data_IF_300017175307
#
_entry.id   IF_300017175307
#
_cell.length_a   1.000
_cell.length_b   1.000
_cell.length_c   1.000
_cell.angle_alpha   90.00
_cell.angle_beta   90.00
_cell.angle_gamma   90.00
#
_symmetry.space_group_name_H-M   'P 1'
#
loop_
_entity.id
_entity.type
_entity.pdbx_description
1 polymer ?
#
# COMPACT_ATOMS: atom_id res chain seq x y z
N UNK A 1 13.33 -2.05 -18.77
CA UNK A 1 14.14 -1.98 -17.91
C UNK A 1 13.63 -0.66 -17.01
N UNK A 2 13.03 -0.70 -15.73
CA UNK A 2 12.14 -0.13 -15.09
C UNK A 2 13.20 1.14 -14.37
N UNK A 3 12.95 2.35 -14.50
CA UNK A 3 13.48 3.70 -14.04
C UNK A 3 13.11 3.48 -12.25
N UNK A 4 13.83 4.58 -11.42
CA UNK A 4 13.32 4.83 -10.39
C UNK A 4 12.31 5.72 -10.55
N UNK A 5 12.32 6.60 -11.25
CA UNK A 5 10.44 7.58 -11.71
C UNK A 5 9.44 6.37 -11.75
N UNK A 6 9.60 5.38 -12.82
CA UNK A 6 8.70 4.30 -13.15
C UNK A 6 8.42 3.69 -11.63
N UNK A 7 9.42 3.25 -10.79
CA UNK A 7 8.90 2.62 -9.25
C UNK A 7 7.78 3.36 -8.36
N UNK A 8 8.34 4.89 -8.36
CA UNK A 8 8.03 5.89 -7.43
C UNK A 8 6.50 6.27 -8.27
N UNK A 9 6.14 6.45 -9.25
CA UNK A 9 4.76 6.19 -9.88
C UNK A 9 4.07 5.42 -9.55
N UNK A 10 4.33 4.38 -9.96
CA UNK A 10 3.71 3.05 -9.23
C UNK A 10 3.51 3.09 -8.26
N UNK A 11 4.18 3.17 -6.64
CA UNK A 11 3.96 3.31 -5.48
C UNK A 11 3.35 4.11 -5.62
N UNK A 12 2.81 5.40 -5.80
CA UNK A 12 2.48 6.10 -5.62
C UNK A 12 0.55 6.05 -6.20
N UNK A 13 0.82 5.17 -7.50
CA UNK A 13 -0.50 4.90 -8.27
C UNK A 13 -1.23 3.57 -7.10
N UNK A 14 -0.41 2.63 -6.38
CA UNK A 14 -1.16 1.64 -5.50
C UNK A 14 -1.66 2.10 -4.31
N UNK A 15 -0.86 3.46 -3.83
CA UNK A 15 -1.30 4.18 -2.91
C UNK A 15 -2.80 4.87 -2.71
N UNK A 16 -2.59 5.34 -4.23
CA UNK A 16 -4.17 6.26 -4.20
C UNK A 16 -5.49 5.36 -4.87
N UNK A 17 -4.86 3.94 -5.49
CA UNK A 17 -6.06 2.92 -5.21
C UNK A 17 -6.31 2.79 -4.41
N UNK A 18 -5.13 2.48 -3.04
CA UNK A 18 -5.87 1.89 -2.10
C UNK A 18 -6.77 2.47 -1.20
N UNK A 19 -6.73 4.08 -1.29
CA UNK A 19 -7.17 5.59 -0.57
C UNK A 19 -8.39 5.27 -1.19
N UNK A 20 -8.59 5.04 -2.69
CA UNK A 20 -10.07 4.93 -3.35
C UNK A 20 -11.00 3.54 -2.87
N UNK A 21 -10.31 2.45 -2.82
CA UNK A 21 -11.11 1.31 -1.97
C UNK A 21 -11.35 1.57 -0.92
N UNK A 22 -10.77 2.17 0.38
CA UNK A 22 -11.04 2.37 1.82
C UNK A 22 -12.22 3.43 1.88
N UNK A 23 -12.23 4.27 0.97
CA UNK A 23 -13.04 5.46 0.95
C UNK A 23 -14.62 5.15 0.37
N UNK A 24 -14.01 3.81 -0.13
CA UNK A 24 -15.55 3.84 -1.23
C UNK A 24 -16.35 2.62 -0.11
N UNK A 25 -15.46 1.79 0.63
CA UNK A 25 -16.21 0.91 1.27
C UNK A 25 -16.50 2.01 2.66
N UNK A 26 -16.06 3.13 3.20
CA UNK A 26 -16.81 3.99 3.71
C UNK A 26 -18.26 4.10 3.61
N UNK A 27 -18.76 4.03 2.49
CA UNK A 27 -20.02 4.17 2.23
C UNK A 27 -21.02 3.41 2.49
N UNK A 28 -20.52 2.00 2.55
CA UNK A 28 -21.25 0.32 2.98
C UNK A 28 -21.21 -0.16 4.29
N UNK A 29 -20.33 0.66 5.13
CA UNK A 29 -19.95 0.31 7.02
C UNK A 29 -20.94 1.66 7.69
N UNK A 30 -21.86 0.83 8.51
CA UNK A 30 -22.35 1.92 9.09
C UNK A 30 -22.06 1.52 10.80
N UNK A 31 -21.12 1.14 10.81
CA UNK A 31 -20.27 0.55 12.58
C UNK A 31 -19.38 1.74 12.71
N UNK A 32 -19.40 2.73 13.79
CA UNK A 32 -18.75 3.84 13.67
C UNK A 32 -17.46 3.73 13.89
N UNK A 33 -17.19 2.46 14.61
CA UNK A 33 -15.76 2.23 14.66
C UNK A 33 -14.95 1.48 13.43
N UNK A 34 -15.40 0.78 12.76
CA UNK A 34 -15.41 -0.05 11.51
C UNK A 34 -14.93 1.56 10.64
N UNK A 35 -15.75 2.39 10.64
CA UNK A 35 -15.64 3.29 9.63
C UNK A 35 -14.67 4.61 10.22
N UNK A 36 -14.35 4.27 11.44
CA UNK A 36 -13.06 5.10 12.28
C UNK A 36 -11.81 4.84 11.67
N UNK A 37 -11.47 3.53 11.64
CA UNK A 37 -10.71 2.71 10.97
C UNK A 37 -10.42 2.98 9.70
N UNK A 38 -11.38 2.84 8.78
CA UNK A 38 -11.38 2.71 7.00
C UNK A 38 -10.80 4.39 6.93
N UNK A 39 -11.31 5.29 7.69
CA UNK A 39 -10.83 6.85 7.63
C UNK A 39 -9.34 6.77 8.06
N UNK A 40 -8.95 6.05 8.86
CA UNK A 40 -7.78 6.05 9.11
C UNK A 40 -6.85 5.70 8.14
N UNK A 41 -6.86 4.18 7.92
CA UNK A 41 -6.25 3.68 6.86
C UNK A 41 -6.50 4.15 5.49
N UNK A 42 -7.69 4.98 5.25
CA UNK A 42 -7.53 5.84 4.03
C UNK A 42 -6.54 7.16 3.87
N UNK A 43 -6.62 8.07 5.28
CA UNK A 43 -5.42 9.12 5.37
C UNK A 43 -4.22 8.38 5.54
N UNK A 44 -3.56 7.01 5.83
CA UNK A 44 -2.47 6.47 5.58
C UNK A 44 -1.92 6.25 4.50
N UNK A 45 -3.07 5.75 3.87
CA UNK A 45 -2.39 6.10 2.44
C UNK A 45 -2.42 7.37 1.40
N UNK A 46 -2.81 8.27 1.49
CA UNK A 46 -2.68 9.53 1.28
C UNK A 46 -1.32 10.02 1.62
N UNK A 47 -0.91 9.83 3.07
CA UNK A 47 0.46 9.92 3.71
C UNK A 47 1.17 9.76 2.59
N UNK A 48 1.60 7.97 2.54
CA UNK A 48 2.49 7.35 2.20
C UNK A 48 2.47 7.73 0.47
N UNK A 49 1.30 8.33 -0.23
CA UNK A 49 1.30 8.23 -1.38
C UNK A 49 2.11 10.30 -1.59
N UNK A 50 2.18 11.07 -0.59
CA UNK A 50 2.47 12.10 -0.63
C UNK A 50 3.90 12.15 -0.25
N UNK A 51 4.16 11.43 0.46
CA UNK A 51 5.87 10.54 0.98
C UNK A 51 6.78 10.33 -0.43
N UNK A 52 5.75 9.30 -1.06
CA UNK A 52 6.54 9.13 -2.64
C UNK A 52 6.47 10.42 -3.58
N UNK A 53 5.66 11.06 -3.39
CA UNK A 53 5.54 12.45 -4.51
C UNK A 53 7.07 13.35 -4.19
N UNK A 54 6.92 13.82 -2.72
CA UNK A 54 7.94 14.50 -1.97
C UNK A 54 9.50 13.60 -2.25
N UNK A 55 9.32 12.67 -2.32
CA UNK A 55 10.59 11.86 -2.47
C UNK A 55 11.28 11.61 -4.12
N UNK A 56 10.00 11.77 -4.93
CA UNK A 56 10.28 11.80 -6.68
C UNK A 56 10.91 13.23 -6.96
N UNK A 57 10.37 14.36 -6.12
CA UNK A 57 10.93 15.89 -5.90
C UNK A 57 12.37 15.83 -5.89
N UNK A 58 12.77 15.20 -4.89
CA UNK A 58 14.46 15.30 -4.62
C UNK A 58 15.50 14.04 -5.52
N UNK A 59 14.70 13.79 -6.26
CA UNK A 59 15.46 12.02 -7.21
C UNK A 59 15.90 13.50 -8.21
N UNK A 60 17.27 13.36 -9.30
CA UNK A 60 17.88 13.65 -10.03
C UNK A 60 17.85 12.13 -11.08
N UNK A 61 16.36 11.77 -12.15
CA UNK A 61 15.92 11.22 -12.79
C UNK A 61 16.74 11.44 -13.95
N UNK A 62 18.00 10.74 -14.16
CA UNK A 62 19.05 10.39 -15.39
C UNK A 62 17.97 9.69 -16.34
N UNK A 63 16.91 10.28 -17.33
CA UNK A 63 16.70 9.48 -18.16
C UNK A 63 17.24 9.48 -19.48
N UNK A 64 17.66 8.07 -19.49
CA UNK A 64 18.88 7.91 -20.95
C UNK A 64 18.31 7.63 -22.20
N UNK A 65 17.13 7.33 -22.20
CA UNK A 65 16.13 7.38 -23.31
C UNK A 65 14.58 7.27 -23.15
N UNK A 66 13.98 8.41 -23.50
CA UNK A 66 12.87 8.90 -23.09
C UNK A 66 11.98 8.02 -23.90
N UNK A 67 12.09 7.53 -25.26
CA UNK A 67 11.44 6.30 -25.47
C UNK A 67 10.73 4.98 -24.75
N UNK A 68 12.60 4.73 -24.30
CA UNK A 68 12.46 3.36 -23.18
C UNK A 68 11.67 3.78 -22.09
N UNK A 69 12.11 4.80 -21.55
CA UNK A 69 11.45 5.20 -20.57
C UNK A 69 9.73 5.41 -20.99
N UNK A 70 9.32 5.85 -21.53
CA UNK A 70 7.45 6.31 -21.65
C UNK A 70 7.13 4.58 -21.83
N UNK A 71 7.65 3.77 -22.57
CA UNK A 71 6.65 2.82 -23.12
C UNK A 71 7.28 1.79 -21.44
N UNK A 72 7.77 1.81 -20.90
CA UNK A 72 8.23 0.91 -19.48
C UNK A 72 6.92 1.57 -18.71
N UNK A 73 6.97 2.95 -18.15
CA UNK A 73 5.45 3.46 -18.06
C UNK A 73 4.27 3.20 -18.16
N UNK A 74 4.19 3.16 -19.21
CA UNK A 74 2.96 2.57 -20.19
C UNK A 74 2.35 1.75 -19.73
N UNK A 75 3.42 0.11 -20.15
CA UNK A 75 3.39 -1.36 -19.64
C UNK A 75 3.31 -1.27 -18.04
N UNK A 76 3.69 -0.80 -17.05
CA UNK A 76 3.50 -0.61 -15.63
C UNK A 76 1.84 0.05 -15.63
N UNK A 77 1.55 1.10 -16.00
CA UNK A 77 0.08 2.23 -15.68
C UNK A 77 -0.89 0.59 -16.39
N UNK A 78 -0.83 -0.16 -17.40
CA UNK A 78 -1.36 -0.89 -17.72
C UNK A 78 -1.95 -2.31 -17.57
N UNK A 79 -0.77 -2.89 -17.16
CA UNK A 79 -0.86 -3.79 -16.43
C UNK A 79 -1.08 -3.72 -15.16
N UNK A 80 -0.80 -2.75 -13.79
CA UNK A 80 -1.02 -2.46 -12.82
C UNK A 80 -1.69 -1.15 -12.14
N UNK A 81 -1.74 -0.68 -13.35
CA UNK A 81 -2.64 0.59 -12.70
C UNK A 81 -4.12 1.15 -11.96
N UNK A 82 -4.61 -0.19 -11.65
CA UNK A 82 -5.40 -0.55 -11.04
C UNK A 82 -5.60 -1.54 -10.34
N UNK A 83 -4.75 -2.36 -9.85
CA UNK A 83 -3.90 -3.19 -8.66
C UNK A 83 -4.27 -2.17 -7.14
N UNK A 84 -4.81 -3.27 -6.45
CA UNK A 84 -5.25 -3.00 -5.27
C UNK A 84 -5.23 -4.54 -4.33
N UNK A 85 -4.63 -5.34 -5.15
CA UNK A 85 -4.36 -6.75 -4.42
C UNK A 85 -5.69 -7.04 -3.91
N UNK A 86 -5.13 -7.19 -2.65
CA UNK A 86 -5.99 -8.26 -1.63
C UNK A 86 -7.34 -7.43 -1.68
N UNK A 87 -7.49 -5.93 -1.39
CA UNK A 87 -8.29 -5.24 -1.57
C UNK A 87 -9.22 -5.46 -2.53
N UNK A 88 -9.02 -5.56 -3.72
CA UNK A 88 -9.90 -5.56 -4.87
C UNK A 88 -11.09 -6.79 -4.55
N UNK A 89 -10.68 -7.55 -4.10
CA UNK A 89 -11.76 -8.94 -3.97
C UNK A 89 -12.70 -8.52 -2.54
N UNK A 90 -12.17 -7.55 -1.87
CA UNK A 90 -12.60 -7.92 -0.58
C UNK A 90 -14.17 -7.09 -0.31
N UNK A 91 -15.42 -8.02 0.63
CA UNK A 91 -16.27 -7.35 0.78
C UNK A 91 -16.37 -6.88 1.59
N UNK A 92 -16.06 -5.08 1.52
CA UNK A 92 -16.26 -4.51 3.36
C UNK A 92 -17.73 -4.86 3.73
N UNK A 93 -18.57 -5.48 3.23
CA UNK A 93 -20.23 -5.06 3.20
C UNK A 93 -20.59 -6.23 4.77
N UNK A 94 -19.55 -7.44 4.59
CA UNK A 94 -19.62 -8.55 5.21
C UNK A 94 -18.16 -8.48 6.74
N UNK A 95 -17.35 -7.65 6.66
CA UNK A 95 -16.89 -7.14 7.60
C UNK A 95 -17.33 -6.35 8.38
N UNK A 96 -17.61 -7.50 10.05
CA UNK A 96 -18.26 -6.55 10.86
C UNK A 96 -17.34 -6.29 12.31
N UNK A 97 -16.09 -6.82 11.84
CA UNK A 97 -15.44 -7.15 13.08
C UNK A 97 -13.93 -6.30 12.47
N UNK A 98 -13.54 -5.38 13.77
CA UNK A 98 -12.39 -4.72 13.65
C UNK A 98 -11.25 -5.36 13.09
N UNK A 99 -10.99 -6.54 14.32
CA UNK A 99 -9.78 -7.87 13.56
C UNK A 99 -9.67 -8.13 12.40
N UNK A 100 -10.80 -8.42 11.73
CA UNK A 100 -10.78 -8.58 10.31
C UNK A 100 -10.44 -7.69 9.25
N UNK A 101 -10.87 -6.65 9.50
CA UNK A 101 -10.67 -5.08 8.92
C UNK A 101 -8.72 -5.09 8.62
N UNK A 102 -8.55 -4.99 9.97
CA UNK A 102 -6.90 -5.21 10.24
C UNK A 102 -6.03 -5.82 9.09
N UNK A 103 -6.70 -7.60 9.24
CA UNK A 103 -6.25 -8.70 8.89
C UNK A 103 -5.62 -8.45 7.26
N UNK A 104 -7.11 -7.34 6.82
CA UNK A 104 -7.45 -7.29 5.38
C UNK A 104 -6.13 -6.28 4.92
N UNK A 105 -5.96 -5.25 5.56
CA UNK A 105 -5.08 -4.12 5.57
C UNK A 105 -3.96 -4.74 5.61
N UNK A 106 -3.18 -5.90 6.50
CA UNK A 106 -2.31 -6.28 6.72
C UNK A 106 -1.58 -7.01 5.69
N UNK A 107 -2.93 -7.76 4.85
CA UNK A 107 -2.98 -8.75 3.77
C UNK A 107 -2.20 -7.87 2.73
N UNK A 108 -3.14 -6.73 2.54
CA UNK A 108 -2.76 -5.74 1.37
C UNK A 108 -1.27 -5.20 1.38
N UNK A 109 -1.02 -4.93 2.42
CA UNK A 109 0.66 -4.54 2.77
C UNK A 109 1.98 -6.06 2.70
N UNK A 110 1.47 -7.00 2.87
CA UNK A 110 1.96 -8.02 2.30
C UNK A 110 1.94 -7.96 0.76
N UNK A 111 1.14 -8.12 0.19
CA UNK A 111 1.16 -7.63 -1.12
C UNK A 111 1.59 -6.69 -1.67
N UNK A 112 2.03 -5.72 -1.42
CA UNK A 112 2.81 -4.69 -1.97
C UNK A 112 4.23 -4.75 -1.91
N UNK A 113 4.85 -5.41 -0.58
CA UNK A 113 5.66 -6.23 0.00
C UNK A 113 6.61 -6.89 -1.10
N UNK A 114 5.42 -8.21 -1.49
CA UNK A 114 5.93 -9.01 -2.46
C UNK A 114 5.82 -8.34 -3.63
N UNK A 115 5.27 -7.74 -4.16
CA UNK A 115 4.89 -6.91 -5.06
C UNK A 115 6.44 -6.29 -6.01
N UNK A 116 6.65 -5.33 -5.15
CA UNK A 116 8.12 -4.84 -4.62
C UNK A 116 9.09 -5.42 -5.04
N UNK A 117 9.22 -6.51 -4.56
CA UNK A 117 10.21 -7.56 -4.29
C UNK A 117 10.12 -8.57 -5.50
N UNK A 118 9.35 -8.38 -6.37
CA UNK A 118 9.60 -9.44 -7.72
C UNK A 118 9.70 -8.07 -9.28
N UNK A 119 10.05 -6.88 -8.54
CA UNK A 119 10.44 -5.94 -8.98
C UNK A 119 11.91 -5.85 -9.60
N UNK A 120 12.49 -6.14 -8.15
CA UNK A 120 14.29 -5.95 -7.94
C UNK A 120 14.84 -6.80 -9.23
N UNK A 121 14.60 -8.11 -10.21
CA UNK A 121 15.24 -8.24 -10.90
C UNK A 121 15.90 -7.66 -12.29
N UNK A 122 14.52 -6.81 -12.34
CA UNK A 122 14.09 -5.48 -13.69
C UNK A 122 14.95 -4.37 -12.96
N UNK A 123 16.04 -4.33 -12.39
CA UNK A 123 16.46 -2.89 -11.91
C UNK A 123 17.65 -3.64 -11.97
N UNK A 124 18.52 -2.76 -12.72
CA UNK A 124 20.03 -2.76 -12.83
C UNK A 124 20.89 -1.80 -12.15
N UNK A 125 20.28 -0.62 -11.79
CA UNK A 125 20.98 0.27 -10.89
C UNK A 125 20.84 0.08 -9.53
N UNK A 126 21.88 0.43 -9.00
CA UNK A 126 22.45 0.22 -7.57
C UNK A 126 21.69 0.90 -6.74
N UNK A 127 21.58 2.41 -7.31
CA UNK A 127 20.64 3.49 -6.47
C UNK A 127 19.33 3.24 -6.26
N UNK A 128 18.70 2.80 -7.56
CA UNK A 128 16.94 2.55 -8.03
C UNK A 128 16.90 1.35 -6.95
N UNK A 129 17.68 0.04 -6.29
CA UNK A 129 17.85 -0.77 -5.90
C UNK A 129 17.38 -0.33 -4.57
N UNK A 130 18.58 -0.01 -4.10
CA UNK A 130 18.51 1.21 -2.77
C UNK A 130 17.57 1.62 -2.27
N UNK A 131 16.55 2.65 -3.19
CA UNK A 131 15.30 3.03 -2.97
C UNK A 131 14.67 2.25 -2.66
N UNK A 132 14.34 1.26 -3.74
CA UNK A 132 13.54 0.19 -3.90
C UNK A 132 13.31 -0.75 -2.20
N UNK A 133 14.55 -0.95 -1.54
CA UNK A 133 14.42 -0.91 -0.60
C UNK A 133 13.65 -0.50 0.36
N UNK A 134 13.87 0.65 0.73
CA UNK A 134 13.46 1.75 1.65
C UNK A 134 11.99 1.77 1.41
N UNK A 135 11.14 1.51 0.10
CA UNK A 135 9.68 1.41 0.05
C UNK A 135 9.24 -0.14 0.84
N UNK A 136 10.23 -0.87 0.10
CA UNK A 136 9.83 -2.27 1.28
C UNK A 136 10.27 -2.18 2.49
N UNK A 137 11.00 -1.51 3.19
CA UNK A 137 11.50 -1.59 5.02
C UNK A 137 10.28 -0.65 4.94
N UNK A 138 9.81 0.04 4.55
CA UNK A 138 8.38 1.39 4.59
C UNK A 138 7.42 0.36 5.29
N UNK A 139 6.50 -0.73 3.43
CA UNK A 139 5.27 -1.29 4.11
C UNK A 139 5.92 -2.69 5.13
N UNK A 140 6.95 -2.97 5.48
CA UNK A 140 7.28 -3.93 6.00
C UNK A 140 7.06 -3.40 7.76
N UNK A 141 7.52 -2.16 7.85
CA UNK A 141 6.72 -1.26 8.98
C UNK A 141 5.42 -1.33 9.51
N UNK A 142 4.48 -0.83 8.19
CA UNK A 142 3.19 -0.76 7.94
C UNK A 142 2.36 -2.06 8.93
N UNK A 143 3.00 -3.48 8.37
CA UNK A 143 2.36 -4.37 8.66
C UNK A 143 3.00 -4.86 10.22
N UNK A 144 4.14 -4.04 10.95
CA UNK A 144 4.45 -4.65 11.98
C UNK A 144 3.20 -3.65 13.18
N UNK A 145 3.03 -2.24 12.31
CA UNK A 145 1.76 -1.62 13.49
C UNK A 145 0.86 -2.12 13.26
N UNK A 146 0.32 -2.28 11.85
CA UNK A 146 -1.28 -2.85 11.86
C UNK A 146 -1.25 -4.67 12.69
N UNK A 147 -0.21 -5.26 12.78
CA UNK A 147 -0.71 -6.36 13.70
C UNK A 147 0.01 -6.14 15.36
N UNK A 148 0.37 -5.24 15.87
CA UNK A 148 0.54 -4.49 17.29
C UNK A 148 -0.69 -3.91 17.24
N UNK A 149 -1.65 -3.53 16.32
CA UNK A 149 -2.94 -3.14 16.98
C UNK A 149 -4.02 -4.64 17.07
N UNK A 150 -3.32 -5.65 16.40
CA UNK A 150 -4.64 -7.04 16.02
C UNK A 150 -3.93 -7.35 17.36
N UNK A 151 -2.85 -7.44 17.81
CA UNK A 151 -2.72 -7.91 19.10
C UNK A 151 -3.04 -7.55 20.23
N UNK A 152 -3.83 -6.38 20.15
CA UNK A 152 -3.60 -5.38 21.40
C UNK A 152 -5.58 -5.95 21.40
N UNK A 153 -6.06 -5.64 20.56
CA UNK A 153 -7.77 -5.79 20.32
C UNK A 153 -7.75 -7.28 20.79
N UNK A 154 -6.65 -8.73 20.36
CA UNK A 154 -7.00 -9.77 21.17
C UNK A 154 -6.78 -9.56 22.69
N UNK A 155 -6.07 -9.08 23.25
CA UNK A 155 -5.55 -8.86 24.80
C UNK A 155 -7.06 -8.38 25.77
N UNK A 156 -7.33 -7.27 24.84
CA UNK A 156 -9.05 -6.48 25.58
C UNK A 156 -9.88 -8.16 25.44
N UNK A 157 -10.04 -8.53 24.30
CA UNK A 157 -11.34 -9.03 24.13
C UNK A 157 -11.41 -10.37 25.02
N UNK A 158 -9.64 -10.50 25.42
CA UNK A 158 -9.92 -11.62 26.81
C UNK A 158 -10.14 -11.41 28.02
N UNK A 159 -9.90 -10.01 28.22
CA UNK A 159 -10.29 -9.75 29.48
C UNK A 159 -11.69 -9.05 29.40
N UNK A 160 -12.25 -8.63 28.96
CA UNK A 160 -13.98 -8.77 28.86
C UNK A 160 -14.44 -9.70 28.88
N UNK A 161 -14.16 -11.13 28.48
CA UNK A 161 -14.71 -12.46 28.76
C UNK A 161 -14.74 -13.17 29.74
N UNK A 162 -13.47 -12.82 31.17
CA UNK A 162 -13.19 -13.56 32.27
C UNK A 162 -14.10 -11.95 33.59
N UNK A 163 -14.65 -11.35 32.94
CA UNK A 163 -15.71 -10.80 33.63
C UNK A 163 -17.31 -11.09 33.98
#
# INVERSE_FOLDING_TARGET
MFTMGDIIDLAIQIETNAESVYRSALKEISDPTLASILQWLADEEVEHARWFRRLKETIHIEVKDPAVAAMGASLLRDVLGRQSFSLREADFGKIKQFKNLLLLAIEFEKDKVVFYNMLRPFIDNGETLEFLKKIIDEETHHIQELSKLVDRDAAEGTIASKT
#
